data_IF_755223722234
#
_entry.id   IF_755223722234
#
_cell.length_a   1.000
_cell.length_b   1.000
_cell.length_c   1.000
_cell.angle_alpha   90.00
_cell.angle_beta   90.00
_cell.angle_gamma   90.00
#
_symmetry.space_group_name_H-M   'P 1'
#
loop_
_entity.id
_entity.type
_entity.pdbx_description
1 polymer ?
#
# COMPACT_ATOMS: atom_id res chain seq x y z
N UNK A 1 33.80 -46.89 -1.38
CA UNK A 1 34.04 -46.16 -0.32
C UNK A 1 32.30 -45.14 -0.57
N UNK A 2 31.38 -45.87 0.51
CA UNK A 2 30.52 -44.45 0.87
C UNK A 2 30.71 -43.56 2.08
N UNK A 3 30.45 -42.25 1.97
CA UNK A 3 30.79 -41.30 2.39
C UNK A 3 29.32 -40.52 2.97
N UNK A 4 28.91 -41.39 3.69
CA UNK A 4 27.34 -40.83 4.51
C UNK A 4 28.02 -39.85 5.49
N UNK A 5 27.37 -38.65 5.19
CA UNK A 5 27.12 -37.56 6.41
C UNK A 5 26.21 -38.27 7.57
N UNK A 6 26.51 -38.30 8.97
CA UNK A 6 26.33 -38.65 9.46
C UNK A 6 24.53 -38.47 10.25
N UNK A 7 23.76 -36.93 9.83
CA UNK A 7 22.46 -36.47 10.14
C UNK A 7 22.14 -36.73 8.89
N UNK A 8 20.97 -36.76 8.63
CA UNK A 8 20.17 -36.23 7.57
C UNK A 8 19.86 -35.22 8.28
N UNK A 9 20.09 -33.89 8.10
CA UNK A 9 20.17 -33.26 8.21
C UNK A 9 20.30 -31.56 6.83
N UNK A 10 19.13 -31.77 6.24
CA UNK A 10 19.19 -30.77 5.04
C UNK A 10 20.53 -30.16 5.39
N UNK A 11 21.35 -29.25 3.81
CA UNK A 11 22.35 -28.61 3.98
C UNK A 11 21.93 -27.68 4.18
N UNK A 12 21.77 -26.31 5.29
CA UNK A 12 21.94 -25.40 5.90
C UNK A 12 22.97 -24.68 4.64
N UNK A 13 22.46 -23.73 3.49
CA UNK A 13 23.31 -22.77 3.05
C UNK A 13 23.32 -21.86 3.66
N UNK A 14 24.67 -21.62 4.48
CA UNK A 14 24.90 -20.11 5.19
C UNK A 14 25.24 -18.91 3.79
N UNK A 15 23.93 -18.07 3.65
CA UNK A 15 24.36 -17.04 2.68
C UNK A 15 24.79 -16.19 3.61
N UNK A 16 25.77 -15.30 3.39
CA UNK A 16 26.25 -13.70 3.76
C UNK A 16 25.96 -12.67 3.05
N UNK A 17 25.72 -11.78 4.07
CA UNK A 17 25.80 -10.25 3.67
C UNK A 17 26.17 -9.77 4.27
N UNK A 18 27.80 -8.92 3.53
CA UNK A 18 29.08 -8.09 4.09
C UNK A 18 29.33 -9.19 5.25
N UNK A 19 29.64 -10.23 5.21
CA UNK A 19 30.79 -10.93 5.70
C UNK A 19 29.95 -11.49 6.70
N UNK A 20 28.83 -11.39 6.85
CA UNK A 20 28.05 -11.69 8.55
C UNK A 20 26.92 -13.07 8.41
N UNK A 21 27.00 -13.79 9.06
CA UNK A 21 25.87 -15.10 8.57
C UNK A 21 24.65 -14.73 8.91
N UNK A 22 23.92 -15.46 8.24
CA UNK A 22 22.25 -14.80 8.33
C UNK A 22 22.03 -16.22 9.32
N UNK A 23 21.06 -15.93 10.06
CA UNK A 23 20.73 -16.93 11.11
C UNK A 23 19.41 -17.85 10.56
N UNK A 24 19.22 -18.23 11.71
CA UNK A 24 18.48 -19.76 11.07
C UNK A 24 17.05 -19.61 10.07
N UNK A 25 16.69 -18.03 9.72
CA UNK A 25 16.08 -17.74 8.83
C UNK A 25 16.23 -17.03 7.40
N UNK A 26 17.77 -17.05 7.49
CA UNK A 26 18.26 -16.59 6.59
C UNK A 26 18.64 -14.79 6.06
N UNK A 27 18.78 -14.18 7.68
CA UNK A 27 18.73 -12.60 7.69
C UNK A 27 19.58 -11.92 8.34
N UNK A 28 20.57 -11.16 8.47
CA UNK A 28 21.46 -10.70 8.91
C UNK A 28 20.32 -9.30 10.02
N UNK A 29 19.93 -9.91 11.26
CA UNK A 29 19.29 -8.19 12.31
C UNK A 29 19.94 -7.68 11.93
N UNK A 30 19.99 -6.47 11.93
CA UNK A 30 20.29 -5.18 12.07
C UNK A 30 19.63 -4.78 13.04
N UNK A 31 20.13 -4.99 14.80
CA UNK A 31 19.50 -4.38 15.80
C UNK A 31 18.96 -5.70 17.02
N UNK A 32 19.38 -6.41 17.77
CA UNK A 32 19.10 -6.83 19.06
C UNK A 32 17.70 -7.45 19.44
N UNK A 33 17.52 -8.11 20.67
CA UNK A 33 16.79 -8.70 21.19
C UNK A 33 15.76 -8.02 22.11
N UNK A 34 16.61 -6.54 21.89
CA UNK A 34 15.49 -5.10 22.64
C UNK A 34 14.20 -5.27 22.04
N UNK A 35 13.84 -5.63 21.17
CA UNK A 35 12.99 -4.75 20.25
C UNK A 35 11.46 -5.62 19.88
N UNK A 36 10.86 -6.83 21.33
CA UNK A 36 9.56 -7.20 21.48
C UNK A 36 9.00 -6.04 22.04
N UNK A 37 8.05 -5.65 21.98
CA UNK A 37 7.01 -4.89 22.90
C UNK A 37 7.13 -3.56 22.79
N UNK A 38 8.23 -2.95 22.62
CA UNK A 38 8.07 -1.47 22.64
C UNK A 38 7.32 -0.73 21.33
N UNK A 39 6.40 0.31 21.41
CA UNK A 39 5.87 1.38 20.52
C UNK A 39 7.06 1.68 19.42
N UNK A 40 6.71 1.92 18.40
CA UNK A 40 7.51 2.61 17.28
C UNK A 40 7.50 3.87 17.45
N UNK A 41 8.88 3.99 18.22
CA UNK A 41 10.02 5.31 18.04
C UNK A 41 9.95 5.45 16.66
N UNK A 42 9.42 5.80 15.88
CA UNK A 42 10.15 6.75 14.75
C UNK A 42 10.74 7.53 14.64
N UNK A 43 11.15 7.88 15.99
CA UNK A 43 11.90 8.99 16.30
C UNK A 43 13.34 8.43 16.54
N UNK A 44 14.31 8.02 15.86
CA UNK A 44 15.76 7.71 15.83
C UNK A 44 15.91 6.95 14.28
N UNK A 45 14.70 6.42 13.41
CA UNK A 45 15.48 6.41 12.31
C UNK A 45 16.03 4.75 12.14
N UNK A 46 15.49 3.74 13.01
CA UNK A 46 16.09 2.58 12.56
C UNK A 46 14.61 1.51 13.08
N UNK A 47 14.22 0.69 12.07
CA UNK A 47 13.17 -0.24 11.41
C UNK A 47 13.74 -1.57 11.65
N UNK A 48 13.78 -2.27 12.46
CA UNK A 48 13.98 -3.86 12.30
C UNK A 48 13.70 -4.27 11.02
N UNK A 49 13.56 -5.48 9.96
CA UNK A 49 13.24 -5.67 9.10
C UNK A 49 12.26 -6.96 9.44
N UNK A 50 11.38 -7.06 9.13
CA UNK A 50 10.63 -8.38 9.11
C UNK A 50 9.85 -8.27 10.56
N UNK A 51 9.78 -7.74 11.59
CA UNK A 51 9.22 -8.03 13.25
C UNK A 51 7.83 -7.01 13.36
N UNK A 52 7.18 -6.30 12.56
CA UNK A 52 6.51 -5.62 13.15
C UNK A 52 4.89 -6.30 12.59
N UNK A 53 3.99 -5.70 13.19
CA UNK A 53 2.16 -5.83 13.03
C UNK A 53 2.20 -4.76 12.03
N UNK A 54 1.35 -5.22 10.80
CA UNK A 54 0.99 -3.89 10.23
C UNK A 54 0.24 -3.09 10.77
N UNK A 55 -0.56 -3.15 11.30
CA UNK A 55 -1.66 -2.30 12.29
C UNK A 55 -0.29 -1.16 12.96
N UNK A 56 0.05 -2.01 13.14
CA UNK A 56 1.67 -1.02 13.69
C UNK A 56 2.21 -0.67 13.08
N UNK A 57 2.49 -0.84 11.66
CA UNK A 57 3.74 -0.07 10.75
C UNK A 57 2.61 0.75 10.57
N UNK A 58 1.25 0.65 10.03
CA UNK A 58 0.24 2.13 9.51
C UNK A 58 0.18 3.02 10.62
N UNK A 59 -0.72 2.60 11.87
CA UNK A 59 -0.61 3.75 12.65
C UNK A 59 0.69 4.55 12.96
N UNK A 60 1.70 4.05 12.85
CA UNK A 60 3.17 5.33 12.75
C UNK A 60 3.08 5.99 12.15
N UNK A 61 3.33 5.06 10.50
CA UNK A 61 3.17 6.31 9.48
C UNK A 61 2.00 7.33 8.84
N UNK A 62 0.82 6.72 9.55
CA UNK A 62 -0.03 8.01 9.59
C UNK A 62 0.38 8.85 10.61
N UNK A 63 0.87 8.58 11.83
CA UNK A 63 1.34 10.06 13.11
C UNK A 63 2.66 10.56 12.21
N UNK A 64 3.39 10.07 11.03
CA UNK A 64 4.36 10.81 10.74
C UNK A 64 4.04 11.33 9.97
N UNK A 65 2.76 11.25 8.83
CA UNK A 65 1.89 11.69 7.82
C UNK A 65 1.65 12.91 8.13
N UNK A 66 0.82 12.42 9.01
CA UNK A 66 -0.66 13.98 9.86
C UNK A 66 0.61 14.98 10.36
N UNK A 67 1.62 14.65 10.67
CA UNK A 67 2.45 16.54 10.95
C UNK A 67 2.10 17.54 9.82
N UNK A 68 2.36 16.85 8.38
CA UNK A 68 2.52 17.59 7.23
C UNK A 68 1.31 18.31 6.95
N UNK A 69 0.26 17.57 7.91
CA UNK A 69 -1.50 18.31 7.91
C UNK A 69 -0.85 20.20 8.93
N UNK A 70 -0.38 19.98 9.68
CA UNK A 70 -0.06 21.49 9.92
C UNK A 70 0.68 22.04 9.91
N UNK A 71 1.46 21.85 8.96
CA UNK A 71 2.07 22.70 8.17
C UNK A 71 1.90 23.74 7.72
N UNK A 72 2.29 25.08 8.45
CA UNK A 72 2.23 26.45 8.14
C UNK A 72 3.24 26.62 7.16
N UNK A 73 2.35 27.29 5.93
CA UNK A 73 3.41 27.70 4.80
C UNK A 73 4.58 29.08 5.07
N UNK A 74 4.44 29.75 6.26
CA UNK A 74 4.92 30.85 6.50
C UNK A 74 6.07 30.10 7.25
N UNK A 75 6.29 29.08 8.43
CA UNK A 75 7.10 29.02 9.45
C UNK A 75 8.27 27.93 8.78
N UNK A 76 8.90 27.92 7.65
CA UNK A 76 10.07 27.72 7.08
C UNK A 76 11.72 27.64 8.36
N UNK A 77 11.27 28.51 8.75
CA UNK A 77 12.54 28.69 9.89
C UNK A 77 12.19 28.12 11.04
N UNK A 78 11.13 27.65 11.89
CA UNK A 78 10.66 27.39 13.04
C UNK A 78 10.52 25.89 13.04
N UNK A 79 9.96 25.13 11.51
CA UNK A 79 10.06 23.63 11.57
C UNK A 79 10.79 22.65 11.88
N UNK A 80 11.81 22.69 11.71
CA UNK A 80 12.61 22.02 12.09
C UNK A 80 12.85 21.36 13.23
N UNK A 81 12.21 21.78 14.52
CA UNK A 81 12.34 21.23 15.35
C UNK A 81 10.63 20.57 15.67
N UNK A 82 9.81 20.88 14.78
CA UNK A 82 8.62 20.01 14.58
C UNK A 82 8.21 18.80 13.78
N UNK A 83 9.25 18.90 12.42
CA UNK A 83 8.71 17.69 11.40
C UNK A 83 10.43 17.11 11.44
N UNK A 84 10.56 16.28 11.28
CA UNK A 84 11.89 15.61 10.99
C UNK A 84 12.41 16.04 9.56
N UNK A 85 13.65 15.99 9.79
CA UNK A 85 14.83 16.10 8.65
C UNK A 85 14.35 15.99 7.52
N UNK A 86 13.64 15.03 7.24
CA UNK A 86 13.57 13.78 6.26
C UNK A 86 12.42 14.62 5.72
N UNK A 87 11.18 14.90 6.65
CA UNK A 87 9.95 15.67 5.81
C UNK A 87 10.02 16.99 4.85
N UNK A 88 11.27 17.88 5.65
CA UNK A 88 11.97 19.19 5.05
C UNK A 88 12.33 19.25 4.03
N UNK A 89 13.48 18.17 3.82
CA UNK A 89 13.83 17.75 2.77
C UNK A 89 13.31 17.15 1.80
N UNK A 90 11.76 16.22 1.60
CA UNK A 90 10.64 15.86 1.34
C UNK A 90 10.12 17.71 0.65
N UNK A 91 9.76 18.33 1.82
CA UNK A 91 8.58 19.15 0.89
C UNK A 91 10.00 20.22 -0.02
N UNK A 92 10.83 20.31 0.34
CA UNK A 92 11.91 20.71 -0.89
C UNK A 92 12.07 20.41 -2.25
N UNK A 93 11.91 19.08 -2.44
CA UNK A 93 12.11 17.89 -3.18
C UNK A 93 10.84 18.63 -4.18
N UNK A 94 9.59 18.64 -3.09
CA UNK A 94 8.49 18.34 -3.82
C UNK A 94 7.53 19.92 -4.34
N UNK A 95 8.22 21.00 -3.83
CA UNK A 95 8.82 22.67 -4.40
C UNK A 95 9.30 22.62 -5.85
N UNK A 96 10.35 21.50 -6.00
CA UNK A 96 11.46 21.68 -7.40
C UNK A 96 10.49 20.52 -8.29
N UNK A 97 9.69 19.70 -7.85
CA UNK A 97 9.09 19.10 -8.59
C UNK A 97 7.98 19.52 -9.26
N UNK A 98 7.03 20.24 -8.43
CA UNK A 98 5.70 21.38 -8.86
C UNK A 98 6.29 22.34 -9.91
N UNK A 99 7.49 22.79 -9.70
CA UNK A 99 8.02 24.05 -10.27
C UNK A 99 8.32 23.76 -12.19
N UNK A 100 7.76 22.42 -12.37
CA UNK A 100 8.16 22.03 -13.94
C UNK A 100 9.89 21.58 -14.07
N UNK A 101 10.76 22.05 -13.14
CA UNK A 101 11.84 21.98 -13.55
C UNK A 101 12.07 20.22 -14.28
N UNK A 102 11.99 19.21 -14.06
CA UNK A 102 12.13 17.98 -13.97
C UNK A 102 10.87 17.74 -15.57
N UNK A 103 10.35 18.36 -16.18
CA UNK A 103 9.03 17.89 -17.00
C UNK A 103 9.53 17.48 -18.22
N UNK A 104 11.04 17.67 -18.62
CA UNK A 104 11.53 17.35 -19.84
C UNK A 104 12.12 16.05 -19.56
N UNK A 105 12.18 15.35 -18.37
CA UNK A 105 12.86 14.13 -18.23
C UNK A 105 11.96 13.01 -18.59
N UNK A 106 12.45 11.73 -19.12
CA UNK A 106 11.82 10.66 -19.12
C UNK A 106 11.20 10.03 -17.78
N UNK A 107 10.01 9.46 -18.11
CA UNK A 107 8.84 8.84 -17.20
C UNK A 107 9.77 8.20 -15.82
N UNK A 108 10.67 7.65 -16.89
CA UNK A 108 11.04 6.88 -15.37
C UNK A 108 12.59 7.17 -14.58
N UNK A 109 13.10 8.06 -15.24
CA UNK A 109 13.85 9.23 -14.26
C UNK A 109 13.25 10.17 -13.30
N UNK A 110 11.83 10.19 -14.03
CA UNK A 110 10.81 11.20 -13.35
C UNK A 110 10.12 10.50 -11.75
N UNK A 111 9.76 8.92 -12.00
CA UNK A 111 9.39 8.81 -11.09
C UNK A 111 10.44 7.91 -9.86
N UNK A 112 11.36 7.91 -9.90
CA UNK A 112 12.95 7.72 -9.14
C UNK A 112 12.86 8.99 -8.47
N UNK A 113 12.86 10.11 -8.92
CA UNK A 113 12.58 11.35 -8.69
C UNK A 113 11.70 11.63 -7.02
N UNK A 114 10.39 11.61 -7.85
CA UNK A 114 9.34 11.14 -6.88
C UNK A 114 8.92 10.53 -6.12
N UNK A 115 9.83 8.86 -6.15
CA UNK A 115 9.53 8.11 -5.18
C UNK A 115 10.75 8.26 -3.70
N UNK A 116 12.05 8.92 -4.08
CA UNK A 116 12.64 9.96 -3.12
C UNK A 116 12.01 10.67 -2.07
N UNK A 117 11.15 11.28 -3.04
CA UNK A 117 10.45 12.65 -2.22
C UNK A 117 9.26 12.24 -1.64
N UNK A 118 8.55 10.69 -1.79
CA UNK A 118 7.55 10.29 -0.99
C UNK A 118 8.08 9.52 0.17
N UNK A 119 9.37 8.99 0.32
CA UNK A 119 9.36 8.09 1.21
C UNK A 119 10.21 9.06 1.99
N UNK A 120 10.64 10.35 1.83
CA UNK A 120 10.95 11.51 2.77
C UNK A 120 9.69 11.94 3.28
N UNK A 121 8.96 12.17 2.78
CA UNK A 121 7.53 13.09 3.24
C UNK A 121 6.62 11.98 3.60
N UNK A 122 6.39 10.80 3.66
CA UNK A 122 5.23 10.05 4.01
C UNK A 122 5.66 8.20 4.18
N UNK A 123 7.11 8.36 4.05
CA UNK A 123 7.86 7.23 4.60
C UNK A 123 9.19 7.36 5.90
N UNK A 124 9.10 8.55 5.77
CA UNK A 124 10.36 8.89 6.77
C UNK A 124 11.69 8.30 6.57
N UNK A 125 11.76 7.69 4.96
CA UNK A 125 13.35 7.21 4.34
C UNK A 125 13.47 5.72 4.45
N UNK A 126 12.19 5.18 5.09
CA UNK A 126 12.11 3.70 5.16
C UNK A 126 12.72 2.63 4.29
N UNK A 127 12.15 2.90 3.10
CA UNK A 127 12.31 2.34 1.45
C UNK A 127 13.54 2.75 1.48
N UNK A 128 14.52 3.63 1.78
CA UNK A 128 15.66 4.45 0.54
C UNK A 128 16.14 3.32 0.85
N UNK A 129 17.33 2.53 -0.84
CA UNK A 129 18.00 1.17 -0.67
C UNK A 129 17.31 0.03 -1.32
N UNK A 130 16.13 -0.05 -0.77
CA UNK A 130 15.29 -1.37 -0.38
C UNK A 130 14.10 -1.63 -1.62
N UNK A 131 14.24 0.01 -2.62
CA UNK A 131 13.15 -1.03 -3.86
C UNK A 131 13.87 0.05 -5.22
N UNK A 132 13.44 -0.47 -6.17
CA UNK A 132 13.81 -0.14 -7.49
C UNK A 132 12.63 -0.08 -8.37
N UNK A 133 12.45 0.80 -9.00
CA UNK A 133 11.26 0.97 -9.93
C UNK A 133 11.61 0.46 -11.21
N UNK A 134 10.30 0.18 -11.72
CA UNK A 134 10.76 0.07 -13.40
C UNK A 134 9.24 0.00 -14.14
N UNK A 135 9.11 0.72 -15.28
CA UNK A 135 8.74 1.02 -16.49
C UNK A 135 8.25 -0.32 -16.92
N UNK A 136 6.88 -1.02 -16.83
CA UNK A 136 6.77 -2.35 -17.95
C UNK A 136 5.67 -1.95 -18.80
N UNK A 137 5.74 -2.63 -20.03
CA UNK A 137 4.41 -2.44 -20.87
C UNK A 137 3.49 -2.93 -20.11
N UNK A 138 2.30 -2.77 -20.63
CA UNK A 138 0.72 -3.47 -20.73
C UNK A 138 0.78 -4.97 -20.62
N UNK A 139 1.65 -4.96 -21.83
CA UNK A 139 1.29 -6.96 -21.97
C UNK A 139 1.73 -7.62 -20.76
N UNK A 140 2.67 -6.70 -20.39
CA UNK A 140 3.47 -7.69 -19.03
C UNK A 140 2.85 -7.35 -17.81
N UNK A 141 1.72 -6.48 -17.73
CA UNK A 141 1.12 -6.64 -16.71
C UNK A 141 -0.36 -5.90 -17.00
N UNK A 142 -1.28 -7.12 -17.22
CA UNK A 142 -2.46 -6.80 -18.44
C UNK A 142 -3.69 -6.52 -16.95
N UNK A 143 -3.99 -5.32 -17.00
CA UNK A 143 -5.25 -4.85 -16.15
C UNK A 143 -4.61 -4.07 -15.18
N UNK A 144 -3.17 -4.10 -14.89
CA UNK A 144 -2.77 -3.81 -13.69
C UNK A 144 -2.06 -2.25 -14.10
N UNK A 145 -2.03 -1.37 -13.04
CA UNK A 145 -1.86 0.13 -13.04
C UNK A 145 -0.07 -0.10 -12.33
N UNK A 146 0.03 -0.64 -11.44
CA UNK A 146 1.44 -0.71 -10.66
C UNK A 146 1.09 -2.54 -10.09
N UNK A 147 2.62 -2.81 -9.72
CA UNK A 147 2.59 -3.72 -8.91
C UNK A 147 4.06 -3.71 -7.93
N UNK A 148 3.76 -4.35 -6.87
CA UNK A 148 4.74 -4.52 -5.90
C UNK A 148 5.52 -5.76 -5.63
N UNK A 149 6.13 -6.30 -6.02
CA UNK A 149 6.53 -7.55 -5.81
C UNK A 149 7.80 -7.61 -4.82
N UNK A 150 8.27 -8.81 -4.27
CA UNK A 150 9.16 -9.38 -4.09
C UNK A 150 10.46 -9.63 -4.95
N UNK A 151 11.46 -9.65 -5.16
CA UNK A 151 12.56 -10.43 -6.33
C UNK A 151 13.15 -11.14 -5.32
N UNK A 152 13.41 -12.16 -5.77
CA UNK A 152 14.46 -13.09 -5.61
C UNK A 152 15.34 -14.01 -6.28
N UNK A 153 16.54 -14.49 -6.03
CA UNK A 153 17.42 -14.29 -5.16
C UNK A 153 17.76 -12.16 -5.25
N UNK A 154 18.12 -11.86 -3.72
CA UNK A 154 18.35 -10.67 -3.82
C UNK A 154 19.81 -10.45 -4.38
N UNK A 155 19.37 -10.02 -5.67
CA UNK A 155 20.96 -9.65 -6.98
C UNK A 155 20.46 -8.10 -6.64
N UNK A 156 21.75 -7.11 -5.98
CA UNK A 156 22.21 -6.14 -5.33
C UNK A 156 21.53 -5.54 -4.18
N UNK A 157 20.78 -6.29 -3.41
CA UNK A 157 20.70 -5.69 -1.74
C UNK A 157 19.56 -4.74 -2.03
N UNK A 158 18.45 -4.66 -3.55
CA UNK A 158 17.17 -4.07 -3.35
C UNK A 158 16.19 -5.17 -2.92
N UNK A 159 15.43 -5.32 -2.17
CA UNK A 159 14.32 -6.38 -1.79
C UNK A 159 12.80 -6.65 -2.68
N UNK A 160 12.55 -4.96 -3.24
CA UNK A 160 11.34 -4.94 -3.73
C UNK A 160 11.47 -4.32 -4.81
N UNK A 161 10.50 -4.58 -5.83
CA UNK A 161 10.66 -3.98 -7.06
C UNK A 161 9.11 -3.29 -6.92
N UNK A 162 9.01 -2.48 -7.92
CA UNK A 162 7.46 -1.57 -7.77
C UNK A 162 7.73 -1.41 -9.20
N UNK A 163 6.86 -1.58 -9.85
CA UNK A 163 6.77 -2.30 -11.25
C UNK A 163 5.52 -0.92 -11.35
N UNK A 164 5.72 0.14 -13.04
CA UNK A 164 4.28 1.02 -13.41
C UNK A 164 4.57 0.64 -14.32
N UNK A 165 2.82 0.68 -14.93
CA UNK A 165 2.52 0.32 -16.19
C UNK A 165 2.80 1.60 -17.03
N UNK A 166 3.51 1.46 -18.17
CA UNK A 166 3.63 2.84 -19.42
C UNK A 166 2.15 2.69 -20.21
N UNK A 167 1.39 3.49 -19.58
CA UNK A 167 0.07 3.82 -20.15
C UNK A 167 0.27 4.87 -21.45
N UNK A 168 1.58 5.23 -22.25
CA UNK A 168 1.50 6.29 -22.56
C UNK A 168 0.79 5.99 -23.95
N UNK A 169 0.30 4.53 -24.25
CA UNK A 169 -0.03 4.25 -25.67
C UNK A 169 -1.42 3.87 -25.36
N UNK A 170 -2.05 4.01 -24.36
CA UNK A 170 -3.11 3.54 -24.11
C UNK A 170 -3.59 5.06 -24.02
N UNK A 171 -5.00 5.17 -25.10
CA UNK A 171 -5.74 6.02 -25.41
C UNK A 171 -6.49 6.68 -24.68
N UNK A 172 -7.19 6.00 -23.74
CA UNK A 172 -7.92 6.54 -22.52
C UNK A 172 -7.23 7.56 -21.71
N UNK A 173 -5.67 6.90 -21.63
CA UNK A 173 -4.58 7.53 -21.25
C UNK A 173 -4.27 9.30 -21.72
N UNK A 174 -4.15 8.94 -23.11
CA UNK A 174 -3.83 10.10 -23.77
C UNK A 174 -4.87 11.22 -23.92
N UNK A 175 -6.10 10.45 -23.81
CA UNK A 175 -7.09 12.04 -23.66
C UNK A 175 -7.30 12.85 -22.64
N UNK A 176 -6.45 12.26 -20.97
CA UNK A 176 -6.25 12.90 -20.05
C UNK A 176 -4.91 13.86 -20.35
N UNK A 177 -5.14 15.26 -19.86
CA UNK A 177 -4.21 16.45 -19.98
C UNK A 177 -2.58 16.12 -18.97
N UNK A 178 -2.09 16.89 -19.44
CA UNK A 178 -0.53 16.49 -18.93
C UNK A 178 -0.58 16.72 -17.27
N UNK A 179 -1.19 17.26 -16.69
CA UNK A 179 -1.26 17.10 -14.94
C UNK A 179 -2.11 15.91 -14.79
N UNK A 180 -2.82 15.72 -15.35
CA UNK A 180 -4.02 14.43 -15.23
C UNK A 180 -3.16 12.89 -15.29
N UNK A 181 -2.26 12.83 -16.47
CA UNK A 181 -1.73 11.97 -16.45
C UNK A 181 -0.12 11.88 -15.63
N UNK A 182 0.59 13.14 -15.09
CA UNK A 182 1.33 12.76 -14.35
C UNK A 182 0.97 12.60 -12.68
N UNK A 183 -0.58 13.06 -12.64
CA UNK A 183 -1.04 12.17 -11.42
C UNK A 183 -1.27 11.14 -11.12
N UNK A 184 -1.97 10.49 -12.06
CA UNK A 184 -2.23 9.28 -12.62
C UNK A 184 -0.88 8.11 -12.20
N UNK A 185 0.72 8.56 -12.71
CA UNK A 185 1.58 7.78 -12.57
C UNK A 185 2.15 7.69 -10.92
N UNK A 186 2.11 9.29 -10.73
CA UNK A 186 2.25 9.61 -9.28
C UNK A 186 1.38 8.69 -8.36
N UNK A 187 -0.01 8.40 -8.10
CA UNK A 187 -0.56 8.42 -7.19
C UNK A 187 -0.57 6.58 -7.20
N UNK A 188 -0.61 5.89 -8.29
CA UNK A 188 0.26 4.43 -8.70
C UNK A 188 1.33 4.44 -8.19
N UNK A 189 2.42 4.89 -8.60
CA UNK A 189 3.15 4.52 -7.47
C UNK A 189 3.37 5.34 -6.07
N UNK A 190 2.66 6.04 -5.55
CA UNK A 190 2.44 6.28 -3.78
C UNK A 190 1.59 4.51 -3.49
N UNK A 191 0.77 4.25 -4.44
CA UNK A 191 -0.24 3.06 -4.08
C UNK A 191 0.90 1.45 -3.81
N UNK A 192 1.90 1.62 -4.73
CA UNK A 192 3.12 0.22 -4.59
C UNK A 192 3.87 1.26 -3.36
N UNK A 193 4.39 1.94 -2.94
CA UNK A 193 5.06 2.01 -2.13
C UNK A 193 4.69 1.99 -0.93
N UNK A 194 3.39 2.25 -0.68
CA UNK A 194 1.84 1.33 0.47
C UNK A 194 2.58 0.44 0.91
N UNK A 195 2.28 -0.89 -0.28
CA UNK A 195 2.72 -2.15 -0.33
C UNK A 195 3.94 -2.43 -0.01
N UNK A 196 4.98 -1.14 -0.70
CA UNK A 196 6.49 -2.05 -0.80
C UNK A 196 6.69 -1.82 0.74
N UNK A 197 5.97 -0.56 1.85
CA UNK A 197 6.50 -0.86 3.18
C UNK A 197 6.01 -1.89 4.41
N UNK A 198 4.50 -2.56 3.48
CA UNK A 198 4.12 -3.92 4.37
C UNK A 198 4.60 -4.91 3.92
N UNK A 199 5.53 -4.80 2.84
CA UNK A 199 6.50 -6.22 2.34
C UNK A 199 7.59 -6.05 3.41
N UNK A 200 8.48 -5.37 2.86
CA UNK A 200 9.49 -5.11 3.46
C UNK A 200 9.72 -5.21 5.53
N UNK A 201 8.14 -4.47 5.91
CA UNK A 201 8.60 -5.04 7.47
C UNK A 201 7.71 -5.95 8.12
N UNK A 202 6.55 -6.56 7.33
CA UNK A 202 6.03 -7.69 7.83
C UNK A 202 6.58 -8.99 7.42
N UNK A 203 6.80 -10.25 8.29
CA UNK A 203 7.03 -11.35 8.36
C UNK A 203 5.91 -12.11 7.54
N UNK A 204 6.44 -12.27 5.98
CA UNK A 204 5.69 -13.24 5.43
C UNK A 204 5.98 -14.44 5.28
N UNK A 205 7.48 -14.80 5.59
CA UNK A 205 7.92 -16.17 5.45
C UNK A 205 7.48 -17.28 6.46
N UNK A 206 7.13 -16.76 7.76
CA UNK A 206 6.87 -17.79 8.91
C UNK A 206 4.92 -17.82 8.88
N UNK A 207 4.72 -19.04 8.68
CA UNK A 207 2.92 -19.61 8.79
C UNK A 207 2.34 -18.62 9.93
N UNK A 208 2.43 -18.28 11.27
CA UNK A 208 1.78 -17.73 11.83
C UNK A 208 1.83 -15.95 11.78
N UNK A 209 2.80 -15.48 11.16
CA UNK A 209 3.32 -14.15 10.39
C UNK A 209 2.37 -13.90 9.15
N UNK A 210 2.07 -14.76 8.65
CA UNK A 210 1.72 -14.62 6.87
C UNK A 210 0.24 -14.78 7.25
N UNK A 211 -0.35 -15.94 7.82
CA UNK A 211 -1.94 -15.62 8.58
C UNK A 211 -2.15 -15.01 8.86
N UNK A 212 -1.59 -13.55 9.38
CA UNK A 212 -1.33 -12.42 10.60
C UNK A 212 -1.40 -11.75 9.37
N UNK A 213 -0.60 -11.16 8.04
CA UNK A 213 -0.48 -10.61 7.03
C UNK A 213 -1.79 -10.61 6.49
N UNK A 214 -2.22 -12.05 5.85
CA UNK A 214 -3.17 -12.40 5.30
C UNK A 214 -4.11 -11.88 5.73
N UNK A 215 -4.43 -11.90 7.22
CA UNK A 215 -6.03 -10.96 7.76
C UNK A 215 -6.13 -9.92 8.06
N UNK A 216 -5.14 -9.43 8.41
CA UNK A 216 -4.84 -7.72 8.46
C UNK A 216 -5.04 -6.93 7.37
N UNK A 217 -3.80 -7.02 6.41
CA UNK A 217 -3.48 -6.29 5.28
C UNK A 217 -4.48 -7.01 4.04
N UNK A 218 -5.44 -7.99 3.92
CA UNK A 218 -5.97 -9.13 3.14
C UNK A 218 -5.34 -9.91 1.68
N UNK A 219 -5.75 -10.03 1.21
CA UNK A 219 -5.30 -11.64 0.19
C UNK A 219 -4.70 -10.68 -1.06
N UNK A 220 -4.92 -9.36 -1.20
CA UNK A 220 -4.40 -8.19 -2.54
C UNK A 220 -3.45 -7.67 -2.08
N UNK A 221 -3.57 -7.04 -0.02
CA UNK A 221 -2.57 -6.44 0.35
C UNK A 221 -3.35 -5.22 0.45
N UNK A 222 -4.85 -5.33 0.01
CA UNK A 222 -5.86 -4.07 0.45
C UNK A 222 -6.33 -3.86 1.37
N UNK A 223 -5.98 -4.61 3.01
CA UNK A 223 -6.70 -4.48 4.08
C UNK A 223 -6.60 -3.70 4.41
N UNK A 224 -7.31 -3.37 6.10
CA UNK A 224 -7.15 -1.69 6.71
C UNK A 224 -6.47 -1.64 6.76
N UNK A 225 -5.11 -1.93 7.81
CA UNK A 225 -4.19 -1.17 7.85
C UNK A 225 -3.44 -0.62 6.63
N UNK A 226 -3.66 -1.59 5.04
CA UNK A 226 -3.26 -0.59 4.11
C UNK A 226 -3.90 0.48 3.57
N UNK A 227 -4.96 0.70 3.73
CA UNK A 227 -6.54 1.51 4.01
C UNK A 227 -6.54 3.04 4.53
N UNK A 228 -6.14 2.79 5.88
CA UNK A 228 -5.73 3.51 6.48
C UNK A 228 -4.46 4.59 6.35
N UNK A 229 -3.47 4.01 5.61
CA UNK A 229 -2.87 4.64 5.28
C UNK A 229 -2.23 5.52 4.27
N UNK A 230 -3.14 4.81 3.26
CA UNK A 230 -3.78 5.17 1.78
C UNK A 230 -4.47 6.23 2.23
N UNK A 231 -5.06 6.72 2.95
CA UNK A 231 -6.54 7.63 3.28
C UNK A 231 -5.85 8.87 3.59
N UNK A 232 -4.53 8.11 4.54
CA UNK A 232 -3.70 9.37 5.48
C UNK A 232 -2.82 10.22 4.80
N UNK A 233 -2.24 9.46 3.77
CA UNK A 233 -1.59 10.08 2.57
C UNK A 233 -2.76 11.02 1.61
N UNK A 234 -3.24 10.41 1.31
CA UNK A 234 -4.23 11.18 0.35
C UNK A 234 -4.72 12.80 0.78
N UNK A 235 -5.06 12.25 2.13
CA UNK A 235 -6.05 13.24 2.85
C UNK A 235 -4.87 14.28 2.89
N UNK A 236 -3.70 14.06 3.06
CA UNK A 236 -2.70 15.58 3.20
C UNK A 236 -2.18 15.78 1.54
N UNK A 237 -1.94 14.74 0.32
CA UNK A 237 -1.81 15.49 -0.81
C UNK A 237 -2.71 16.38 -1.29
N UNK A 238 -4.53 16.25 -0.93
CA UNK A 238 -5.69 16.89 -1.11
C UNK A 238 -6.19 17.93 -0.69
N UNK A 239 -5.58 18.12 0.73
CA UNK A 239 -6.33 18.94 1.89
C UNK A 239 -5.07 20.02 2.34
N UNK A 240 -3.98 19.44 2.12
CA UNK A 240 -2.84 20.53 2.60
C UNK A 240 -2.01 21.39 1.48
N UNK A 241 -2.33 23.00 1.82
CA UNK A 241 -2.42 23.64 0.73
C UNK A 241 -0.72 23.80 0.20
N UNK A 242 -0.34 23.09 0.37
CA UNK A 242 1.17 23.11 -0.34
C UNK A 242 1.16 21.78 -1.43
N UNK A 243 0.24 21.12 -1.08
CA UNK A 243 0.34 19.54 -2.65
C UNK A 243 -1.31 20.17 -3.64
N UNK A 244 -2.02 20.99 -3.28
CA UNK A 244 -2.95 21.42 -3.97
C UNK A 244 -2.62 21.26 -5.43
N UNK A 245 -3.14 20.53 -6.24
CA UNK A 245 -3.21 21.28 -7.77
C UNK A 245 -4.62 20.99 -8.41
N UNK A 246 -4.60 20.88 -9.44
CA UNK A 246 -5.85 21.23 -10.54
C UNK A 246 -6.15 19.53 -10.36
N UNK A 247 -6.14 18.60 -9.94
CA UNK A 247 -6.37 16.76 -10.03
C UNK A 247 -5.72 16.46 -8.66
N UNK A 248 -7.25 16.19 -8.09
CA UNK A 248 -6.76 15.30 -7.09
C UNK A 248 -5.97 13.88 -7.18
N UNK A 249 -5.42 13.29 -5.83
CA UNK A 249 -5.22 12.35 -6.04
C UNK A 249 -5.62 10.92 -5.74
N UNK A 250 -5.58 10.05 -6.13
CA UNK A 250 -6.27 8.54 -5.90
C UNK A 250 -5.32 7.91 -5.75
N UNK A 251 -5.08 7.02 -4.82
CA UNK A 251 -4.46 5.89 -4.46
C UNK A 251 -5.20 4.96 -4.97
N UNK A 252 -6.44 4.53 -5.85
CA UNK A 252 -7.10 3.58 -5.98
C UNK A 252 -8.00 2.63 -4.79
N UNK A 253 -8.02 3.36 -3.56
CA UNK A 253 -8.22 2.70 -2.26
C UNK A 253 -9.99 2.40 -2.61
N UNK A 254 -10.64 2.92 -3.55
CA UNK A 254 -12.15 2.69 -3.44
C UNK A 254 -12.40 1.15 -3.98
N UNK A 255 -11.51 0.97 -5.13
CA UNK A 255 -11.36 0.03 -6.23
C UNK A 255 -11.02 -1.26 -5.48
N UNK A 256 -9.56 -1.03 -5.12
CA UNK A 256 -9.03 -1.88 -4.13
C UNK A 256 -9.62 -2.64 -3.27
N UNK A 257 -10.54 -1.79 -2.40
CA UNK A 257 -11.26 -2.23 -1.33
C UNK A 257 -12.52 -2.98 -2.44
N UNK A 258 -13.07 -2.21 -2.67
CA UNK A 258 -14.27 -3.49 -3.30
C UNK A 258 -13.29 -4.74 -4.29
N UNK A 259 -12.17 -4.86 -4.62
CA UNK A 259 -11.86 -6.14 -4.80
C UNK A 259 -11.60 -6.85 -3.95
N UNK A 260 -11.42 -6.50 -2.52
CA UNK A 260 -11.41 -7.50 -1.20
C UNK A 260 -12.29 -7.74 -0.66
N UNK A 261 -13.30 -6.76 -0.79
CA UNK A 261 -14.38 -7.18 0.34
C UNK A 261 -15.93 -7.17 -0.66
N UNK A 262 -16.09 -6.68 -1.93
CA UNK A 262 -16.88 -7.42 -2.77
C UNK A 262 -17.05 -8.89 -3.18
N UNK A 263 -17.78 -9.67 -2.07
CA UNK A 263 -18.27 -11.06 -2.08
C UNK A 263 -18.18 -11.32 -0.66
N UNK A 264 -17.60 -10.85 0.48
CA UNK A 264 -17.49 -11.10 1.52
C UNK A 264 -18.59 -10.97 2.60
N UNK A 265 -19.40 -11.68 3.68
CA UNK A 265 -20.47 -11.16 4.36
C UNK A 265 -19.97 -9.74 5.30
N UNK A 266 -18.82 -10.05 5.40
CA UNK A 266 -18.17 -8.86 6.52
C UNK A 266 -17.79 -7.32 5.22
N UNK A 267 -18.61 -7.89 4.13
CA UNK A 267 -18.88 -6.29 3.20
C UNK A 267 -19.63 -5.11 4.07
N UNK A 268 -20.84 -5.50 5.19
CA UNK A 268 -21.77 -5.08 5.50
C UNK A 268 -20.83 -3.85 6.91
N UNK A 269 -19.95 -4.26 7.67
CA UNK A 269 -19.28 -3.72 8.58
C UNK A 269 -18.21 -2.91 7.98
N UNK A 270 -17.50 -3.01 6.79
CA UNK A 270 -16.34 -2.43 6.14
C UNK A 270 -16.90 -1.23 5.46
N UNK A 271 -18.49 -1.41 4.80
CA UNK A 271 -18.57 -0.23 4.33
C UNK A 271 -19.52 1.36 5.03
N UNK A 272 -19.25 0.91 5.58
CA UNK A 272 -19.51 2.21 7.07
C UNK A 272 -18.57 2.92 6.54
N UNK A 273 -16.68 2.51 6.77
CA UNK A 273 -15.80 2.82 6.66
C UNK A 273 -15.70 3.97 5.20
N UNK A 274 -15.95 2.96 4.28
CA UNK A 274 -16.57 3.46 2.88
C UNK A 274 -16.90 4.66 2.78
N UNK A 275 -18.16 4.79 3.58
CA UNK A 275 -18.89 6.10 3.98
C UNK A 275 -18.85 7.07 4.73
N UNK A 276 -17.76 7.17 5.45
CA UNK A 276 -17.26 7.80 6.35
C UNK A 276 -15.89 8.57 5.79
N UNK A 277 -15.42 7.47 4.62
CA UNK A 277 -14.26 8.01 4.04
C UNK A 277 -14.08 9.17 2.59
N UNK A 278 -15.48 7.96 2.09
CA UNK A 278 -15.56 9.17 0.93
C UNK A 278 -16.79 10.04 1.23
N UNK A 279 -16.96 10.21 2.46
CA UNK A 279 -17.78 11.76 2.69
C UNK A 279 -17.26 12.77 3.03
N UNK A 280 -15.95 12.38 3.98
CA UNK A 280 -14.90 13.71 4.35
C UNK A 280 -13.93 13.68 2.73
N UNK A 281 -13.99 12.55 1.83
CA UNK A 281 -13.22 13.01 0.38
C UNK A 281 -13.96 14.02 -0.21
N UNK A 282 -15.58 13.96 -0.07
CA UNK A 282 -16.45 14.91 -1.20
C UNK A 282 -16.81 16.20 -0.28
N UNK A 283 -16.79 16.14 0.98
CA UNK A 283 -16.99 17.68 1.65
C UNK A 283 -15.81 18.35 1.28
N UNK A 284 -14.67 18.23 0.72
CA UNK A 284 -13.48 19.14 0.87
C UNK A 284 -12.88 19.76 -0.73
N UNK A 285 -13.92 18.77 -1.61
CA UNK A 285 -13.88 19.07 -3.26
C UNK A 285 -15.15 19.50 -3.31
N UNK A 286 -14.90 20.40 -4.68
CA UNK A 286 -15.89 21.44 -5.47
C UNK A 286 -16.64 20.47 -6.13
N UNK A 287 -17.31 19.22 -6.23
CA UNK A 287 -17.52 18.45 -7.15
C UNK A 287 -18.95 19.55 -8.20
N UNK A 288 -19.11 19.21 -9.57
CA UNK A 288 -19.94 19.73 -9.96
C UNK A 288 -21.01 19.15 -9.24
N UNK A 289 -22.39 20.13 -9.30
CA UNK A 289 -23.76 19.43 -9.26
C UNK A 289 -23.96 17.87 -9.52
N UNK A 290 -23.78 17.65 -10.31
CA UNK A 290 -23.91 16.50 -11.39
C UNK A 290 -22.77 14.86 -10.99
N UNK A 291 -21.77 15.79 -10.69
CA UNK A 291 -20.97 14.14 -9.90
C UNK A 291 -21.30 14.06 -9.02
N UNK A 292 -21.65 14.92 -7.60
CA UNK A 292 -22.87 15.24 -6.31
C UNK A 292 -23.69 14.05 -6.78
N UNK A 293 -24.92 14.50 -7.76
CA UNK A 293 -26.41 13.52 -7.85
C UNK A 293 -25.79 11.95 -7.91
N UNK A 294 -25.04 11.84 -9.25
CA UNK A 294 -24.60 10.41 -9.54
C UNK A 294 -23.89 9.60 -8.09
N UNK A 295 -23.39 10.11 -7.28
CA UNK A 295 -23.10 9.29 -6.07
C UNK A 295 -24.02 9.58 -5.17
N UNK A 296 -24.84 10.56 -5.32
CA UNK A 296 -25.78 10.44 -4.16
C UNK A 296 -26.91 9.03 -4.70
N UNK A 297 -27.02 9.31 -5.80
CA UNK A 297 -28.30 8.12 -6.55
C UNK A 297 -27.34 6.49 -6.16
N UNK A 298 -26.54 6.18 -6.14
CA UNK A 298 -25.34 5.22 -6.22
C UNK A 298 -25.55 5.00 -4.78
N UNK A 299 -25.54 5.89 -4.09
CA UNK A 299 -25.54 5.27 -2.52
C UNK A 299 -27.10 5.18 -2.20
N UNK A 300 -28.08 5.66 -3.04
CA UNK A 300 -29.46 5.58 -2.64
C UNK A 300 -29.54 4.16 -2.94
N UNK A 301 -29.50 3.35 -4.47
CA UNK A 301 -29.94 2.53 -4.94
C UNK A 301 -28.71 0.98 -4.16
N UNK A 302 -27.78 1.69 -3.74
CA UNK A 302 -27.12 0.26 -2.40
C UNK A 302 -27.90 0.87 -1.66
N UNK A 303 -28.59 1.84 -0.99
CA UNK A 303 -29.04 1.72 0.40
C UNK A 303 -30.32 0.69 0.33
N UNK A 304 -30.55 0.78 -0.63
CA UNK A 304 -31.81 0.34 -1.53
C UNK A 304 -31.98 -1.14 -1.37
N UNK A 305 -31.05 -1.38 -2.24
CA UNK A 305 -30.50 -3.03 -1.96
C UNK A 305 -30.08 -3.77 -0.58
N UNK A 306 -29.75 -3.15 0.22
CA UNK A 306 -29.29 -3.49 1.79
C UNK A 306 -30.85 -3.53 2.23
N UNK A 307 -31.62 -2.65 2.70
CA UNK A 307 -32.87 -2.65 2.76
C UNK A 307 -33.77 -4.26 2.65
N UNK A 308 -33.87 -4.33 0.98
CA UNK A 308 -34.40 -5.70 0.63
C UNK A 308 -33.65 -6.82 0.97
N UNK A 309 -32.18 -6.81 0.82
CA UNK A 309 -31.55 -8.11 2.00
C UNK A 309 -31.42 -8.46 3.37
N UNK A 310 -31.95 -7.02 4.08
CA UNK A 310 -32.10 -7.31 5.64
C UNK A 310 -33.51 -7.65 5.43
N UNK A 311 -34.67 -7.57 4.80
CA UNK A 311 -35.96 -7.49 4.64
C UNK A 311 -36.05 -9.49 4.38
N UNK A 312 -35.45 -9.74 3.25
CA UNK A 312 -35.21 -11.12 2.97
C UNK A 312 -34.75 -11.80 4.14
N UNK A 313 -33.55 -11.71 4.55
CA UNK A 313 -33.09 -12.05 5.63
C UNK A 313 -34.00 -12.40 7.05
N UNK A 314 -34.71 -11.32 7.32
CA UNK A 314 -35.90 -11.32 8.27
C UNK A 314 -37.38 -12.04 8.22
N UNK A 315 -37.29 -12.33 7.11
CA UNK A 315 -38.66 -13.32 6.44
C UNK A 315 -37.77 -14.19 6.24
N UNK A 316 -36.90 -15.03 6.12
CA UNK A 316 -36.37 -16.37 6.11
C UNK A 316 -36.34 -16.63 7.54
N UNK A 317 -35.83 -16.06 8.86
CA UNK A 317 -35.86 -16.26 10.28
C UNK A 317 -37.63 -16.29 10.70
N UNK A 318 -38.19 -15.45 10.13
CA UNK A 318 -39.69 -15.85 10.23
C UNK A 318 -40.21 -17.10 10.12
N UNK A 319 -39.61 -17.71 9.14
CA UNK A 319 -40.39 -18.77 8.60
C UNK A 319 -39.59 -20.01 9.03
N UNK A 320 -38.93 -19.96 9.96
CA UNK A 320 -38.13 -21.18 10.95
C UNK A 320 -36.59 -21.15 9.95
N UNK A 321 -36.47 -20.73 8.52
CA UNK A 321 -35.55 -21.35 7.68
C UNK A 321 -34.48 -20.76 8.62
N UNK A 322 -33.48 -22.03 9.21
CA UNK A 322 -32.31 -21.73 9.43
C UNK A 322 -31.94 -20.90 8.11
N UNK A 323 -31.09 -20.43 8.40
CA UNK A 323 -29.56 -19.85 7.21
C UNK A 323 -29.31 -21.23 7.20
N UNK A 324 -29.26 -21.85 5.70
CA UNK A 324 -28.75 -22.95 5.16
C UNK A 324 -27.18 -22.48 5.48
N UNK A 325 -26.22 -23.10 6.44
CA UNK A 325 -25.41 -23.40 6.71
C UNK A 325 -24.56 -23.27 5.32
N UNK A 326 -24.36 -22.66 4.49
CA UNK A 326 -24.00 -22.64 3.78
C UNK A 326 -22.42 -23.53 3.16
N UNK A 327 -22.36 -24.77 2.90
CA UNK A 327 -21.29 -25.57 2.67
C UNK A 327 -20.13 -25.09 2.40
N UNK A 328 -19.49 -24.34 3.65
CA UNK A 328 -18.42 -23.44 3.77
C UNK A 328 -17.09 -24.63 3.75
N UNK A 329 -17.63 -26.09 4.04
CA UNK A 329 -16.54 -26.58 3.11
C UNK A 329 -16.58 -26.51 1.44
N UNK A 330 -15.89 -25.64 1.23
CA UNK A 330 -15.16 -25.43 0.02
C UNK A 330 -14.70 -26.00 0.23
N UNK A 331 -14.33 -27.78 -0.13
CA UNK A 331 -12.97 -28.58 -0.12
C UNK A 331 -12.19 -27.44 -1.30
N UNK A 332 -11.07 -27.07 -0.85
CA UNK A 332 -9.99 -26.72 -2.09
C UNK A 332 -9.50 -27.20 -2.57
N UNK A 333 -10.11 -27.99 -4.12
CA UNK A 333 -9.97 -28.50 -4.67
C UNK A 333 -8.22 -27.93 -5.22
N UNK A 334 -7.46 -28.96 -5.28
CA UNK A 334 -6.32 -29.10 -5.12
C UNK A 334 -5.92 -28.80 -7.26
N UNK A 335 -6.56 -27.39 -7.06
CA UNK A 335 -6.47 -26.89 -8.57
C UNK A 335 -4.46 -27.33 -8.61
N UNK A 336 -4.27 -27.57 -9.51
CA UNK A 336 -3.22 -28.17 -9.69
C UNK A 336 -2.20 -26.66 -10.31
N UNK A 337 -1.30 -26.63 -9.46
CA UNK A 337 -0.33 -25.68 -9.70
C UNK A 337 0.84 -26.22 -11.06
N UNK A 338 0.87 -25.71 -12.10
CA UNK A 338 2.17 -26.03 -12.93
C UNK A 338 3.24 -25.94 -11.96
N UNK A 339 3.85 -27.22 -11.59
CA UNK A 339 5.26 -27.11 -10.95
C UNK A 339 6.10 -26.68 -12.19
N UNK A 340 6.78 -25.55 -11.44
CA UNK A 340 7.75 -25.10 -12.90
C UNK A 340 8.96 -25.82 -12.37
N UNK A 341 9.55 -26.85 -13.47
CA UNK A 341 10.56 -27.52 -13.64
C UNK A 341 11.60 -26.55 -13.55
N UNK A 342 12.82 -26.74 -12.33
CA UNK A 342 13.75 -26.40 -12.34
C UNK A 342 14.74 -28.15 -12.71
#
# INVERSE_FOLDING_TARGET
MSSGTPDGKPACFHMMHAGKPLSSHGYPRPFDDAFHGKPLNIYAGKLGLYSYNPTQISSSLIRYTEQLRNLDPKLEKGHRKRHGKRQVEGLRQWKILESGKYDHRDAEEFLDIYAKCFDDLFFGGVLNGFYKIIFVKPEMMPGLDGKCSWRRPFEHGFEIQISVTNKRRSESFRSLDKPSRRRNYISTLIHEMVHAVFQLYCCQTCTPCNDRYINEVGTSGHGMPWQKLAISIEDVLNQCPVFIGTVAFDLGRSEAFCQDYCGDAKFLANTSLQDSLTIRQLEGLKLDTWAFEEIEDLLRIRNMKRAAARRRAAAARRKGLKPKKGVLGGGISKSNWPHSRH
#
